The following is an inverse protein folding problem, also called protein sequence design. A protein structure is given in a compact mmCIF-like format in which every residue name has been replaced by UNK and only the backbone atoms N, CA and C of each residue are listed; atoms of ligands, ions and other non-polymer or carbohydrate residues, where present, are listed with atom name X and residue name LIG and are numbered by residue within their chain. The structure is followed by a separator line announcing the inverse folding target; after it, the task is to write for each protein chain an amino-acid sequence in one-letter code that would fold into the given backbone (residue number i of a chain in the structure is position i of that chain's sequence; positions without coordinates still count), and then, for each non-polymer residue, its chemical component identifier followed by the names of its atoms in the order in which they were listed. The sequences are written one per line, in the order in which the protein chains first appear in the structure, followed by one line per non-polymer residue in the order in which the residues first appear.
data_IF_908038404023
#
_entry.id   IF_908038404023
#
_cell.length_a   1.000
_cell.length_b   1.000
_cell.length_c   1.000
_cell.angle_alpha   90.00
_cell.angle_beta   90.00
_cell.angle_gamma   90.00
#
_symmetry.space_group_name_H-M   'P 1'
#
loop_
_entity.id
_entity.type
_entity.pdbx_description
1 polymer ?
#
# COMPACT_ATOMS: atom_id res chain seq x y z
N UNK A 1 1.60 -31.40 2.65
CA UNK A 1 1.09 -30.19 2.36
C UNK A 1 -0.04 -30.05 1.36
N UNK A 2 -0.45 -29.40 1.25
CA UNK A 2 -2.09 -29.10 0.43
C UNK A 2 -1.80 -29.65 -0.99
N UNK A 3 -3.05 -30.67 -1.39
CA UNK A 3 -2.46 -30.96 -2.91
C UNK A 3 -3.15 -29.11 -3.83
N UNK A 4 -2.02 -28.67 -4.82
CA UNK A 4 -2.11 -27.76 -5.74
C UNK A 4 -3.21 -28.03 -6.31
N UNK A 5 -3.63 -26.66 -6.44
CA UNK A 5 -4.80 -26.53 -7.08
C UNK A 5 -4.70 -26.33 -9.05
N UNK A 6 -5.65 -26.75 -9.90
CA UNK A 6 -5.49 -26.26 -11.07
C UNK A 6 -4.74 -25.39 -11.95
N UNK A 7 -4.46 -24.08 -11.41
CA UNK A 7 -4.17 -22.94 -11.48
C UNK A 7 -2.95 -23.04 -11.31
N UNK A 8 -1.99 -23.39 -10.33
CA UNK A 8 -1.33 -23.49 -9.50
C UNK A 8 -0.73 -24.42 -10.20
N UNK A 9 -0.85 -25.47 -11.03
CA UNK A 9 -0.21 -26.60 -11.58
C UNK A 9 0.04 -26.08 -13.10
N UNK A 10 -0.72 -25.17 -13.69
CA UNK A 10 -0.07 -24.18 -14.84
C UNK A 10 0.36 -23.20 -15.15
N UNK A 11 0.45 -22.81 -13.75
CA UNK A 11 1.47 -21.84 -13.74
C UNK A 11 3.24 -22.35 -13.44
N UNK A 12 3.07 -23.56 -12.68
CA UNK A 12 4.30 -24.23 -12.57
C UNK A 12 4.91 -24.91 -13.70
N UNK A 13 4.04 -25.40 -14.19
CA UNK A 13 4.01 -25.87 -15.96
C UNK A 13 5.04 -25.07 -17.05
N UNK A 14 4.68 -23.54 -16.78
CA UNK A 14 5.25 -22.79 -17.19
C UNK A 14 6.81 -22.08 -16.62
N UNK A 15 7.28 -22.74 -15.34
CA UNK A 15 8.43 -22.19 -14.87
C UNK A 15 9.35 -23.54 -14.92
N UNK A 16 10.44 -23.06 -15.15
CA UNK A 16 11.90 -23.82 -14.73
C UNK A 16 12.40 -23.99 -13.65
N UNK A 17 12.20 -25.04 -12.48
CA UNK A 17 13.32 -24.97 -11.98
C UNK A 17 14.55 -25.18 -11.89
N UNK A 18 15.26 -23.62 -11.00
CA UNK A 18 16.25 -23.58 -11.13
C UNK A 18 17.14 -22.70 -12.50
N UNK A 19 16.13 -22.12 -13.39
CA UNK A 19 16.57 -21.34 -14.41
C UNK A 19 16.68 -19.67 -14.35
N UNK A 20 17.63 -19.36 -14.29
CA UNK A 20 17.84 -17.36 -14.38
C UNK A 20 17.06 -17.20 -15.43
N UNK A 21 15.75 -16.35 -15.10
CA UNK A 21 15.34 -15.74 -16.27
C UNK A 21 15.60 -13.76 -16.03
N UNK A 22 15.92 -13.67 -17.12
CA UNK A 22 16.03 -12.08 -17.28
C UNK A 22 14.75 -11.41 -16.73
N UNK A 23 15.27 -10.13 -16.29
CA UNK A 23 14.01 -9.24 -15.91
C UNK A 23 12.86 -9.48 -16.67
N UNK A 24 13.10 -9.21 -18.16
CA UNK A 24 12.21 -8.76 -19.09
C UNK A 24 11.43 -10.30 -19.47
N UNK A 25 12.10 -11.03 -19.76
CA UNK A 25 11.31 -12.68 -19.67
C UNK A 25 10.41 -12.68 -18.55
N UNK A 26 11.18 -12.79 -17.28
CA UNK A 26 10.29 -12.97 -15.92
C UNK A 26 8.96 -11.97 -15.49
N UNK A 27 9.24 -10.89 -16.27
CA UNK A 27 8.01 -9.52 -16.47
C UNK A 27 7.27 -9.99 -17.39
N UNK A 28 7.32 -10.76 -18.79
CA UNK A 28 6.16 -11.19 -19.71
C UNK A 28 5.70 -12.36 -18.74
N UNK A 29 6.06 -13.65 -18.73
CA UNK A 29 5.94 -14.75 -17.19
C UNK A 29 5.15 -13.92 -16.48
N UNK A 30 5.22 -13.18 -16.06
CA UNK A 30 4.51 -13.02 -14.67
C UNK A 30 2.59 -12.89 -15.02
N UNK A 31 3.08 -11.94 -16.29
CA UNK A 31 1.84 -11.62 -16.33
C UNK A 31 0.81 -13.14 -17.28
N UNK A 32 1.51 -14.02 -18.09
CA UNK A 32 0.82 -14.83 -18.18
C UNK A 32 0.73 -16.31 -17.51
N UNK A 33 1.05 -16.17 -16.08
CA UNK A 33 1.07 -17.01 -15.29
C UNK A 33 -0.04 -16.34 -13.95
N UNK A 34 -0.62 -15.22 -14.21
CA UNK A 34 -1.74 -14.38 -13.20
C UNK A 34 -2.99 -15.45 -13.79
N UNK A 35 -4.00 -15.87 -12.74
CA UNK A 35 -5.43 -15.85 -13.14
C UNK A 35 -6.35 -15.41 -12.44
N UNK A 36 -5.56 -14.58 -11.70
CA UNK A 36 -6.83 -13.72 -11.22
C UNK A 36 -7.67 -13.26 -12.00
N UNK A 37 -8.57 -12.97 -11.59
CA UNK A 37 -10.23 -12.18 -12.51
C UNK A 37 -9.71 -10.08 -11.80
N UNK A 38 -8.77 -9.82 -11.23
CA UNK A 38 -8.74 -8.08 -10.77
C UNK A 38 -7.20 -8.06 -11.49
N UNK A 39 -6.61 -6.89 -11.08
CA UNK A 39 -5.26 -6.57 -11.40
C UNK A 39 -4.71 -6.72 -9.90
N UNK A 40 -3.38 -7.67 -10.36
CA UNK A 40 -2.88 -8.54 -8.97
C UNK A 40 -1.71 -7.32 -8.76
N UNK A 41 -0.71 -7.38 -7.68
CA UNK A 41 0.02 -7.14 -7.31
C UNK A 41 0.87 -7.92 -7.64
N UNK A 42 1.86 -7.32 -7.64
CA UNK A 42 3.55 -8.06 -7.97
C UNK A 42 4.78 -7.95 -6.68
N UNK A 43 4.79 -9.40 -6.19
CA UNK A 43 6.08 -9.29 -5.11
C UNK A 43 7.00 -9.42 -5.53
N UNK A 44 7.93 -9.02 -5.10
CA UNK A 44 9.50 -9.54 -4.80
C UNK A 44 10.13 -10.01 -4.20
N UNK A 45 10.18 -11.17 -3.82
CA UNK A 45 11.25 -11.89 -2.49
C UNK A 45 12.51 -12.46 -2.44
N UNK A 46 13.42 -10.71 -2.18
CA UNK A 46 14.50 -11.15 -1.95
C UNK A 46 15.06 -11.59 -0.60
N UNK A 47 16.42 -12.66 -0.89
CA UNK A 47 17.13 -13.28 0.59
C UNK A 47 18.23 -12.91 0.27
N UNK A 48 17.83 -11.67 1.43
CA UNK A 48 19.61 -10.87 2.37
C UNK A 48 20.29 -11.82 2.92
N UNK A 49 21.42 -11.60 2.85
CA UNK A 49 23.02 -12.35 4.14
C UNK A 49 22.05 -11.55 5.14
N UNK A 50 21.59 -11.20 5.69
CA UNK A 50 21.51 -10.32 7.00
C UNK A 50 21.32 -11.80 8.26
N UNK A 51 21.37 -11.15 9.51
CA UNK A 51 21.00 -12.28 10.58
C UNK A 51 19.93 -11.65 11.41
N UNK A 52 18.64 -11.73 11.40
CA UNK A 52 17.57 -11.01 11.71
C UNK A 52 17.38 -11.04 13.55
N UNK A 53 18.77 -11.79 13.97
CA UNK A 53 19.00 -11.68 15.54
C UNK A 53 19.72 -10.72 16.27
N UNK A 54 20.38 -9.95 14.85
CA UNK A 54 21.21 -8.61 15.11
C UNK A 54 20.52 -7.65 15.08
N UNK A 55 20.15 -6.73 16.09
CA UNK A 55 19.40 -5.21 15.81
C UNK A 55 20.03 -4.78 14.47
N UNK A 56 21.51 -4.72 14.55
CA UNK A 56 22.53 -3.22 13.86
C UNK A 56 21.87 -4.00 12.02
N UNK A 57 21.42 -5.34 12.09
CA UNK A 57 21.35 -6.09 10.71
C UNK A 57 19.40 -6.23 9.91
N UNK A 58 18.71 -5.28 10.87
CA UNK A 58 17.79 -5.24 10.67
C UNK A 58 17.23 -4.51 9.24
N UNK A 59 17.16 -4.32 8.12
CA UNK A 59 16.49 -3.61 7.07
C UNK A 59 15.45 -3.06 6.86
N UNK A 60 14.97 -1.87 7.21
CA UNK A 60 13.65 -1.35 7.60
C UNK A 60 13.37 -0.22 6.71
N UNK A 61 13.20 0.14 5.61
CA UNK A 61 13.32 1.32 4.93
C UNK A 61 12.04 1.31 4.56
N UNK A 62 11.74 2.28 3.49
CA UNK A 62 10.91 3.06 2.15
C UNK A 62 11.59 3.00 0.94
N UNK A 63 11.10 2.98 -0.34
CA UNK A 63 11.72 3.14 -1.48
C UNK A 63 10.76 3.88 -2.13
N UNK A 64 10.93 5.19 -3.16
CA UNK A 64 10.23 5.67 -4.01
C UNK A 64 10.38 4.74 -5.50
N UNK A 65 9.42 4.45 -5.90
CA UNK A 65 9.55 3.34 -7.42
C UNK A 65 8.99 4.85 -8.72
N UNK A 66 10.50 4.28 -9.55
CA UNK A 66 10.63 5.76 -10.43
C UNK A 66 9.00 5.29 -11.61
N UNK A 67 8.32 4.56 -11.61
CA UNK A 67 7.23 4.55 -11.80
C UNK A 67 5.95 4.23 -11.43
N UNK A 68 6.25 4.59 -10.01
CA UNK A 68 5.35 4.22 -9.18
C UNK A 68 4.56 3.52 -8.79
N UNK A 69 3.74 2.61 -8.22
CA UNK A 69 3.01 1.23 -7.76
C UNK A 69 2.09 1.15 -8.71
N UNK A 70 1.39 1.61 -10.28
CA UNK A 70 0.55 1.87 -11.15
C UNK A 70 -0.93 1.55 -9.90
N UNK A 71 -1.00 2.06 -9.09
CA UNK A 71 -2.06 2.41 -8.56
C UNK A 71 -2.47 3.98 -8.01
N UNK A 72 -3.61 4.06 -8.54
CA UNK A 72 -3.83 5.62 -7.55
C UNK A 72 -4.26 6.04 -6.65
N UNK A 73 -3.53 6.47 -6.08
CA UNK A 73 -3.56 6.22 -4.38
C UNK A 73 -4.43 8.00 -4.40
N UNK A 74 -5.52 7.75 -3.56
CA UNK A 74 -6.29 8.82 -2.88
C UNK A 74 -6.18 9.10 -1.76
N UNK A 75 -5.48 10.62 -1.50
CA UNK A 75 -5.26 10.97 -0.98
C UNK A 75 -5.92 11.74 -0.14
N UNK A 76 -6.42 11.97 1.36
CA UNK A 76 -6.95 12.82 2.07
C UNK A 76 -5.91 13.82 2.94
N UNK A 77 -5.99 14.73 3.18
CA UNK A 77 -5.42 15.62 4.11
C UNK A 77 -6.20 16.23 5.10
N UNK A 78 -5.76 15.46 6.29
CA UNK A 78 -6.93 16.75 7.53
C UNK A 78 -5.57 17.56 7.69
N UNK A 79 -6.58 18.77 7.83
CA UNK A 79 -5.17 19.99 8.20
C UNK A 79 -6.21 21.33 8.82
N UNK A 80 -5.61 22.12 9.24
CA UNK A 80 -6.55 23.64 9.95
C UNK A 80 -6.55 24.29 8.74
N UNK A 81 -7.43 25.40 8.85
CA UNK A 81 -7.94 26.03 7.77
C UNK A 81 -6.65 27.12 6.94
N UNK A 82 -5.33 27.15 7.95
CA UNK A 82 -4.44 27.52 7.24
C UNK A 82 -3.38 27.02 6.42
N UNK A 83 -3.60 25.89 6.36
CA UNK A 83 -2.87 24.74 5.64
C UNK A 83 -3.43 23.87 4.58
N UNK A 84 -4.88 24.68 4.43
CA UNK A 84 -5.71 23.99 3.58
C UNK A 84 -5.17 23.94 1.64
N UNK A 85 -4.59 25.42 1.73
CA UNK A 85 -4.24 25.95 0.41
C UNK A 85 -2.45 25.37 -0.05
N UNK A 86 -1.71 25.15 0.88
CA UNK A 86 -0.99 24.44 0.77
C UNK A 86 -1.06 22.86 0.95
N UNK A 87 -1.53 22.11 1.09
CA UNK A 87 -2.34 20.94 0.89
C UNK A 87 -2.67 20.13 -0.73
N UNK A 88 -3.59 21.95 -0.80
CA UNK A 88 -4.10 21.36 -2.11
C UNK A 88 -3.36 21.87 -3.30
N UNK A 89 -2.04 22.72 -3.32
CA UNK A 89 -0.89 23.25 -3.84
C UNK A 89 -0.75 21.34 -4.02
N UNK A 90 -0.08 20.85 -3.03
CA UNK A 90 0.71 19.42 -3.08
C UNK A 90 0.09 18.21 -3.55
N UNK A 91 -1.46 18.96 -4.18
CA UNK A 91 -2.01 17.56 -5.10
C UNK A 91 -2.71 16.31 -4.34
N UNK A 92 -3.33 17.00 -2.91
CA UNK A 92 -4.13 16.15 -2.47
C UNK A 92 -5.33 16.40 -2.94
N UNK A 93 -5.75 14.96 -3.46
CA UNK A 93 -7.25 14.59 -3.79
C UNK A 93 -8.95 15.52 -2.86
N UNK A 94 -8.15 15.16 -1.66
CA UNK A 94 -9.43 15.62 -0.45
C UNK A 94 -8.52 16.33 0.59
N UNK A 95 -8.98 17.38 0.63
CA UNK A 95 -8.58 18.69 2.04
C UNK A 95 -9.93 19.16 3.01
N UNK A 96 -9.92 19.37 4.27
CA UNK A 96 -10.33 19.54 5.21
C UNK A 96 -10.59 19.00 6.84
N UNK A 97 -11.20 19.36 7.58
CA UNK A 97 -11.03 18.58 9.05
C UNK A 97 -12.54 18.07 8.89
N UNK A 98 -13.83 19.56 9.84
CA UNK A 98 -14.50 18.66 10.56
C UNK A 98 -15.49 17.63 9.29
N UNK A 99 -16.04 18.02 8.15
CA UNK A 99 -16.62 18.00 7.18
C UNK A 99 -15.89 16.23 6.64
N UNK A 100 -15.09 16.00 6.80
CA UNK A 100 -14.77 14.64 6.39
C UNK A 100 -14.53 14.67 7.50
N UNK A 101 -14.29 14.17 9.17
CA UNK A 101 -14.37 13.92 10.16
C UNK A 101 -15.68 13.20 10.63
N UNK A 102 -17.15 13.87 9.67
CA UNK A 102 -18.57 13.65 9.62
C UNK A 102 -18.96 12.59 8.69
N UNK A 103 -18.07 12.86 7.68
CA UNK A 103 -18.71 11.86 6.35
C UNK A 103 -17.62 10.81 6.98
N UNK A 104 -16.77 10.51 7.42
CA UNK A 104 -15.69 9.18 7.99
C UNK A 104 -16.69 8.60 8.54
N UNK A 105 -17.27 9.15 9.96
CA UNK A 105 -18.40 8.73 11.00
C UNK A 105 -19.53 8.11 9.94
N UNK A 106 -19.82 8.58 8.96
CA UNK A 106 -20.50 8.16 8.28
C UNK A 106 -20.41 6.75 7.52
N UNK A 107 -19.33 6.14 7.36
CA UNK A 107 -18.63 5.41 6.72
C UNK A 107 -18.30 5.34 5.18
N UNK A 108 -17.84 6.81 4.84
CA UNK A 108 -17.13 7.25 3.75
C UNK A 108 -15.65 6.73 4.29
N UNK A 109 -15.10 6.28 2.95
CA UNK A 109 -13.92 5.74 2.87
C UNK A 109 -13.18 5.59 1.83
N UNK A 110 -13.81 6.61 1.13
CA UNK A 110 -12.95 6.04 -0.44
C UNK A 110 -12.03 6.50 -0.32
N UNK A 111 -10.85 6.42 0.22
CA UNK A 111 -9.39 6.67 0.45
C UNK A 111 -8.59 6.14 0.65
N UNK A 112 -7.28 6.05 0.26
CA UNK A 112 -6.32 5.42 0.39
C UNK A 112 -5.20 5.64 1.51
N UNK A 113 -4.83 6.68 1.62
CA UNK A 113 -4.26 7.02 2.62
C UNK A 113 -4.74 8.39 3.10
N UNK A 114 -4.72 8.33 4.72
CA UNK A 114 -4.85 9.72 5.54
C UNK A 114 -3.59 10.01 5.39
N UNK A 115 -3.35 11.64 5.65
CA UNK A 115 -1.81 12.55 5.83
C UNK A 115 -2.94 13.49 6.94
N UNK A 116 -2.21 13.65 8.05
CA UNK A 116 -3.03 14.36 9.21
C UNK A 116 -1.50 14.86 10.05
N UNK A 117 -2.27 16.08 10.69
CA UNK A 117 -1.31 17.08 11.14
C UNK A 117 -1.30 16.61 13.20
N UNK A 118 0.00 16.58 13.52
CA UNK A 118 -0.15 16.15 14.90
C UNK A 118 -1.19 17.09 15.74
N UNK A 119 -1.40 17.93 15.78
CA UNK A 119 -2.71 18.79 16.84
C UNK A 119 -4.14 18.35 16.64
N UNK A 120 -3.71 17.93 15.28
CA UNK A 120 -5.60 16.89 14.90
C UNK A 120 -5.66 15.67 15.39
N UNK A 121 -5.15 14.97 15.43
CA UNK A 121 -4.47 13.19 15.84
C UNK A 121 -5.66 13.01 17.00
N UNK A 122 -5.66 13.99 17.94
CA UNK A 122 -6.55 13.63 19.34
C UNK A 122 -8.00 13.47 18.62
N UNK A 123 -8.59 14.60 17.99
CA UNK A 123 -9.76 14.42 17.10
C UNK A 123 -10.02 13.38 16.38
N UNK A 124 -8.92 12.42 15.85
CA UNK A 124 -9.09 11.09 14.99
C UNK A 124 -9.24 9.84 15.56
N UNK A 125 -8.71 9.68 16.81
CA UNK A 125 -9.32 9.19 17.54
C UNK A 125 -9.76 8.24 17.53
N UNK A 126 -11.48 9.06 17.48
CA UNK A 126 -12.77 8.95 17.86
C UNK A 126 -13.03 7.91 16.23
N UNK A 127 -12.40 8.10 15.02
CA UNK A 127 -12.75 7.64 14.30
C UNK A 127 -11.99 5.66 13.98
N UNK A 128 -10.99 5.74 15.30
CA UNK A 128 -10.30 4.33 15.03
C UNK A 128 -11.27 3.47 15.06
N UNK A 129 -12.54 3.25 15.33
CA UNK A 129 -13.66 2.29 14.94
C UNK A 129 -13.56 1.85 13.31
N UNK A 130 -13.51 2.85 13.06
CA UNK A 130 -13.80 2.83 11.36
C UNK A 130 -12.88 2.91 10.73
N UNK A 131 -11.55 3.43 10.93
CA UNK A 131 -10.19 3.53 9.98
C UNK A 131 -9.39 2.43 10.28
N UNK A 132 -9.44 2.12 11.97
CA UNK A 132 -8.59 0.85 12.53
C UNK A 132 -8.76 -0.40 11.38
N UNK A 133 -9.55 -1.42 11.03
CA UNK A 133 -9.63 -2.23 10.44
C UNK A 133 -9.71 -1.99 9.10
N UNK A 134 -9.42 -0.80 8.47
CA UNK A 134 -8.89 -0.74 6.96
C UNK A 134 -7.29 0.01 6.93
N UNK A 135 -6.70 -0.24 7.90
CA UNK A 135 -5.03 0.07 8.05
C UNK A 135 -5.22 2.07 7.64
N UNK A 136 -6.19 2.59 7.75
CA UNK A 136 -6.26 4.03 7.11
C UNK A 136 -6.11 4.69 8.54
N UNK A 137 -5.32 4.67 9.62
CA UNK A 137 -5.51 5.36 10.42
C UNK A 137 -3.88 6.20 10.41
N UNK A 138 -3.76 7.03 10.61
CA UNK A 138 -2.58 7.90 10.62
C UNK A 138 -1.72 7.62 11.61
N UNK A 139 -0.61 7.62 11.49
CA UNK A 139 0.71 6.94 12.41
C UNK A 139 1.73 7.85 12.05
N UNK A 140 2.28 8.76 13.40
CA UNK A 140 3.52 9.40 13.17
C UNK A 140 4.64 8.82 12.45
N UNK A 141 5.05 7.59 12.31
CA UNK A 141 6.07 6.92 11.56
C UNK A 141 5.67 7.07 9.67
#
# INVERSE_FOLDING_TARGET
MGKLTKNQKLAAEKIEAGKAYSLKEAASLVKEITFSKFDASLDIDVRLGVDPRKANQMVRGVVSLPHGTGKEVRVLVLCTPDAEAAAKEAGADYVGLDEYIEKIKGGWTDIDVIITMPSIMGKIGALGRVLGPRGLMPNPK
#
